data_IF_463226973774
#
_entry.id   IF_463226973774
#
_cell.length_a   1.000
_cell.length_b   1.000
_cell.length_c   1.000
_cell.angle_alpha   90.00
_cell.angle_beta   90.00
_cell.angle_gamma   90.00
#
_symmetry.space_group_name_H-M   'P 1'
#
loop_
_entity.id
_entity.type
_entity.pdbx_description
1 polymer ?
#
# COMPACT_ATOMS: atom_id res chain seq x y z
N UNK A 1 -10.81 -16.75 -16.04
CA UNK A 1 -11.11 -18.08 -15.18
C UNK A 1 -9.91 -18.31 -14.72
N UNK A 2 -9.30 -18.63 -13.69
CA UNK A 2 -7.80 -18.85 -12.99
C UNK A 2 -7.44 -19.97 -13.45
N UNK A 3 -6.35 -19.49 -13.92
CA UNK A 3 -5.51 -21.46 -14.95
C UNK A 3 -4.71 -22.10 -13.91
N UNK A 4 -4.75 -23.32 -14.03
CA UNK A 4 -3.92 -24.15 -13.08
C UNK A 4 -2.95 -23.65 -12.29
N UNK A 5 -2.04 -23.00 -13.22
CA UNK A 5 -0.83 -22.48 -13.30
C UNK A 5 -0.77 -21.52 -12.19
N UNK A 6 -2.28 -20.57 -11.78
CA UNK A 6 -2.28 -19.90 -11.02
C UNK A 6 -2.84 -19.96 -9.68
N UNK A 7 -3.38 -21.82 -9.67
CA UNK A 7 -3.63 -22.03 -8.69
C UNK A 7 -3.09 -22.95 -7.85
N UNK A 8 -2.09 -23.18 -8.17
CA UNK A 8 -0.62 -23.59 -7.79
C UNK A 8 0.33 -22.33 -7.38
N UNK A 9 0.42 -21.63 -7.89
CA UNK A 9 1.35 -20.09 -7.41
C UNK A 9 0.33 -19.52 -6.47
N UNK A 10 -0.63 -19.63 -5.90
CA UNK A 10 -1.49 -19.11 -4.97
C UNK A 10 -1.91 -20.26 -3.97
N UNK A 11 -1.62 -21.18 -4.06
CA UNK A 11 -2.48 -22.24 -3.00
C UNK A 11 -2.55 -21.92 -1.45
N UNK A 12 -0.99 -21.57 -1.26
CA UNK A 12 -1.05 -21.07 0.25
C UNK A 12 -2.03 -19.84 0.53
N UNK A 13 -1.94 -18.70 -0.32
CA UNK A 13 -3.16 -17.82 -0.24
C UNK A 13 -4.06 -18.32 0.03
N UNK A 14 -4.83 -18.88 -1.05
CA UNK A 14 -6.12 -19.78 -1.59
C UNK A 14 -6.88 -20.62 0.10
N UNK A 15 -5.49 -21.38 0.32
CA UNK A 15 -5.64 -21.96 1.40
C UNK A 15 -6.22 -20.91 3.18
N UNK A 16 -5.71 -20.05 2.73
CA UNK A 16 -5.94 -18.51 4.04
C UNK A 16 -7.11 -17.89 3.66
N UNK A 17 -7.56 -17.06 2.91
CA UNK A 17 -8.36 -16.69 2.19
C UNK A 17 -9.51 -17.13 1.38
N UNK A 18 -9.49 -18.15 1.22
CA UNK A 18 -10.50 -18.55 0.19
C UNK A 18 -9.96 -18.62 -0.96
N UNK A 19 -10.60 -19.54 -1.87
CA UNK A 19 -10.76 -19.41 -3.37
C UNK A 19 -10.96 -17.98 -4.19
N UNK A 20 -12.45 -17.67 -3.69
CA UNK A 20 -13.31 -16.69 -3.92
C UNK A 20 -12.82 -15.32 -3.94
N UNK A 21 -12.11 -15.34 -2.66
CA UNK A 21 -11.25 -13.67 -2.81
C UNK A 21 -9.92 -14.23 -3.16
N UNK A 22 -9.19 -15.10 -3.76
CA UNK A 22 -8.20 -15.14 -4.47
C UNK A 22 -8.56 -14.41 -5.71
N UNK A 23 -9.51 -15.48 -6.55
CA UNK A 23 -10.69 -14.68 -7.23
C UNK A 23 -11.05 -13.03 -7.72
N UNK A 24 -11.71 -12.48 -6.90
CA UNK A 24 -11.51 -10.92 -6.52
C UNK A 24 -10.22 -9.86 -6.24
N UNK A 25 -9.09 -10.48 -5.72
CA UNK A 25 -8.01 -9.98 -5.72
C UNK A 25 -7.25 -9.75 -7.23
N UNK A 26 -7.22 -11.41 -7.40
CA UNK A 26 -6.72 -11.30 -9.43
C UNK A 26 -7.28 -10.32 -10.28
N UNK A 27 -8.60 -9.91 -9.81
CA UNK A 27 -9.39 -8.88 -10.34
C UNK A 27 -9.26 -7.37 -9.86
N UNK A 28 -8.92 -7.49 -9.05
CA UNK A 28 -8.58 -6.00 -8.07
C UNK A 28 -7.47 -4.95 -8.75
N UNK A 29 -7.31 -4.12 -9.14
CA UNK A 29 -6.43 -3.09 -9.67
C UNK A 29 -6.35 -1.93 -8.86
N UNK A 30 -4.93 -1.81 -8.69
CA UNK A 30 -4.94 -0.58 -7.80
C UNK A 30 -3.69 0.28 -8.53
N UNK A 31 -4.18 1.59 -7.98
CA UNK A 31 -3.30 2.85 -8.48
C UNK A 31 -2.43 3.48 -7.08
N UNK A 32 -1.04 3.57 -7.40
CA UNK A 32 -0.60 4.35 -6.03
C UNK A 32 -0.05 5.09 -7.18
N UNK A 33 -0.09 7.10 -6.16
CA UNK A 33 0.61 8.17 -6.62
C UNK A 33 1.45 8.41 -5.33
N UNK A 34 2.88 8.72 -5.22
CA UNK A 34 3.47 9.16 -4.28
C UNK A 34 4.25 10.89 -4.39
N UNK A 35 4.52 11.24 -3.14
CA UNK A 35 5.47 12.67 -3.43
C UNK A 35 6.65 12.38 -3.56
N UNK A 36 7.09 11.50 -3.51
CA UNK A 36 8.56 10.72 -2.78
C UNK A 36 9.40 10.44 -1.85
N UNK A 37 9.90 9.22 -1.41
CA UNK A 37 11.12 9.27 -0.10
C UNK A 37 10.20 8.53 0.56
N UNK A 38 9.41 8.21 0.46
CA UNK A 38 8.52 6.74 1.62
C UNK A 38 9.03 5.61 1.00
N UNK A 39 8.68 4.59 1.70
CA UNK A 39 9.14 3.09 1.13
C UNK A 39 7.09 2.48 1.34
N UNK A 40 6.34 3.55 2.15
CA UNK A 40 4.98 2.32 1.94
C UNK A 40 4.81 2.42 0.67
N UNK A 41 4.66 3.32 -0.10
CA UNK A 41 4.22 3.14 -1.76
C UNK A 41 4.45 1.58 -2.15
N UNK A 42 5.93 1.68 -1.84
CA UNK A 42 6.72 0.22 -2.42
C UNK A 42 6.13 -0.56 -1.80
N UNK A 43 5.71 -0.85 -0.86
CA UNK A 43 5.85 -1.97 0.36
C UNK A 43 3.99 -2.30 0.00
N UNK A 44 3.49 -1.76 -0.08
CA UNK A 44 2.21 -1.78 -0.76
C UNK A 44 1.65 -2.03 -1.85
N UNK A 45 2.98 -1.91 -3.01
CA UNK A 45 2.75 -2.68 -4.08
C UNK A 45 3.28 -3.37 -4.34
N UNK A 46 4.34 -4.06 -3.62
CA UNK A 46 5.02 -4.98 -3.45
C UNK A 46 3.88 -6.12 -2.91
N UNK A 47 2.99 -5.88 -1.65
CA UNK A 47 1.61 -6.72 -1.40
C UNK A 47 0.65 -7.49 -1.98
N UNK A 48 0.87 -6.12 -3.18
CA UNK A 48 -0.22 -6.27 -4.05
C UNK A 48 -0.05 -7.19 -4.98
N UNK A 49 1.04 -6.52 -5.74
CA UNK A 49 1.85 -7.62 -6.73
C UNK A 49 1.67 -8.73 -6.47
N UNK A 50 2.38 -9.12 -5.02
CA UNK A 50 2.43 -10.77 -4.87
C UNK A 50 0.88 -11.91 -4.22
N UNK A 51 0.16 -10.61 -3.96
CA UNK A 51 -1.50 -11.39 -4.17
C UNK A 51 -1.65 -11.56 -5.42
N UNK A 52 -1.28 -11.13 -6.46
CA UNK A 52 -1.68 -11.34 -7.98
C UNK A 52 -2.72 -9.90 -8.62
N UNK A 53 -2.82 -8.72 -7.96
CA UNK A 53 -3.40 -7.93 -8.15
C UNK A 53 -2.55 -6.99 -8.92
N UNK A 54 -3.05 -6.51 -10.57
CA UNK A 54 -2.75 -5.29 -10.95
C UNK A 54 -2.69 -3.69 -10.52
N UNK A 55 -1.19 -3.59 -10.33
CA UNK A 55 -0.65 -2.33 -10.00
C UNK A 55 -0.57 -1.27 -11.17
N UNK A 56 -0.49 -0.06 -10.61
CA UNK A 56 -0.51 1.29 -11.26
C UNK A 56 0.33 1.57 -10.69
N UNK A 57 1.73 2.34 -10.60
CA UNK A 57 2.42 3.38 -10.01
C UNK A 57 3.20 4.43 -10.59
N UNK A 58 3.48 5.28 -10.37
CA UNK A 58 3.59 6.57 -10.79
C UNK A 58 5.29 6.58 -10.55
N UNK A 59 5.77 7.35 -11.25
CA UNK A 59 7.60 7.12 -10.92
C UNK A 59 7.87 7.53 -9.59
N UNK A 60 7.34 7.90 -8.85
CA UNK A 60 7.71 7.75 -7.53
C UNK A 60 7.30 6.43 -6.45
N UNK A 61 6.65 6.08 -6.64
CA UNK A 61 5.57 4.86 -6.32
C UNK A 61 6.64 3.51 -7.15
N UNK A 62 7.00 3.41 -8.06
CA UNK A 62 8.39 2.81 -9.20
C UNK A 62 9.25 2.38 -8.54
N UNK A 63 10.15 3.91 -8.11
CA UNK A 63 11.32 4.19 -7.46
C UNK A 63 10.81 3.30 -6.16
N UNK A 64 10.22 3.65 -5.22
CA UNK A 64 9.87 3.01 -3.70
C UNK A 64 10.01 1.19 -4.06
N UNK A 65 9.15 0.96 -4.82
CA UNK A 65 9.14 -0.84 -4.98
C UNK A 65 10.66 -1.53 -5.20
N UNK A 66 11.08 -0.62 -5.96
CA UNK A 66 12.27 -1.18 -6.44
C UNK A 66 13.66 -0.96 -5.26
N UNK A 67 13.17 0.24 -4.46
CA UNK A 67 13.94 -0.08 -3.25
C UNK A 67 13.36 -1.05 -1.78
N UNK A 68 12.20 -1.44 -1.93
CA UNK A 68 12.01 -3.00 -1.06
C UNK A 68 11.70 -4.15 -1.76
N UNK A 69 12.30 -4.02 -3.13
CA UNK A 69 12.04 -5.56 -3.86
C UNK A 69 12.57 -4.92 -5.35
N UNK A 70 14.16 -5.44 -5.19
CA UNK A 70 15.35 -5.26 -6.48
C UNK A 70 15.16 -5.69 -7.42
N UNK A 71 13.95 -7.31 -7.36
CA UNK A 71 14.14 -8.29 -8.30
C UNK A 71 12.79 -8.03 -9.48
N UNK A 72 11.79 -6.32 -8.78
CA UNK A 72 10.95 -6.56 -9.77
C UNK A 72 10.68 -6.10 -11.32
N UNK A 73 10.44 -7.06 -12.30
CA UNK A 73 10.07 -6.78 -13.17
C UNK A 73 8.64 -6.52 -13.75
N UNK A 74 8.41 -5.55 -14.49
CA UNK A 74 7.27 -4.88 -14.69
C UNK A 74 5.84 -5.84 -15.71
N UNK A 75 5.26 -6.28 -15.31
CA UNK A 75 4.13 -7.17 -16.43
C UNK A 75 2.49 -6.44 -16.64
N UNK A 76 2.26 -6.62 -17.13
CA UNK A 76 0.57 -5.50 -18.18
C UNK A 76 -0.09 -5.59 -17.10
N UNK A 77 -0.81 -4.09 -17.40
CA UNK A 77 -1.92 -3.24 -17.20
C UNK A 77 -2.90 -4.19 -17.70
N UNK A 78 -3.92 -3.98 -16.75
CA UNK A 78 -5.40 -4.73 -16.56
C UNK A 78 -6.46 -3.16 -16.94
N UNK A 79 -6.91 -2.92 -17.38
CA UNK A 79 -8.71 -2.19 -17.64
C UNK A 79 -9.94 -2.40 -16.68
N UNK A 80 -9.72 -1.48 -15.72
CA UNK A 80 -10.91 -1.48 -15.27
C UNK A 80 -10.85 -0.21 -14.04
N UNK A 81 -12.20 0.08 -13.15
CA UNK A 81 -12.14 1.13 -11.86
C UNK A 81 -10.83 0.22 -10.92
N UNK A 82 -10.04 1.13 -10.51
CA UNK A 82 -9.20 1.25 -9.64
C UNK A 82 -9.24 1.95 -8.08
N UNK A 83 -8.66 1.26 -7.22
CA UNK A 83 -8.25 1.42 -5.77
C UNK A 83 -7.33 2.49 -5.92
N UNK A 84 -7.66 3.82 -5.82
CA UNK A 84 -6.91 4.85 -5.88
C UNK A 84 -6.15 5.10 -4.07
N UNK A 85 -4.69 5.51 -4.24
CA UNK A 85 -3.82 5.39 -3.25
C UNK A 85 -3.01 6.77 -3.47
N UNK A 86 -2.96 7.58 -2.57
CA UNK A 86 -1.90 8.59 -2.44
C UNK A 86 -1.14 8.92 -1.13
N UNK A 87 -0.21 8.39 -1.47
CA UNK A 87 1.05 8.66 -0.10
C UNK A 87 1.92 9.93 -0.15
N UNK A 88 1.08 10.63 0.69
CA UNK A 88 1.64 12.14 1.06
C UNK A 88 1.60 13.20 -0.35
N UNK A 89 0.80 12.82 -1.14
CA UNK A 89 -0.16 13.50 -2.44
C UNK A 89 -1.29 13.82 -1.72
N UNK A 90 -1.58 15.74 -2.32
CA UNK A 90 -3.11 15.91 -1.45
C UNK A 90 -3.83 16.81 -3.23
N UNK A 91 -2.58 16.89 -4.09
CA UNK A 91 -3.30 17.43 -5.58
C UNK A 91 -3.88 16.10 -6.21
N UNK A 92 -4.10 15.16 -5.53
CA UNK A 92 -4.92 13.93 -6.46
C UNK A 92 -6.21 13.92 -5.35
N UNK A 93 -7.48 13.71 -6.26
CA UNK A 93 -8.30 13.02 -5.49
C UNK A 93 -7.69 11.11 -5.53
N UNK A 94 -8.55 10.84 -4.61
CA UNK A 94 -8.21 9.36 -4.29
C UNK A 94 -9.18 8.52 -3.06
N UNK A 95 -9.01 7.30 -3.17
CA UNK A 95 -9.98 6.59 -2.33
C UNK A 95 -8.97 6.57 -0.79
N UNK A 96 -8.06 6.59 -0.99
CA UNK A 96 -7.84 6.57 0.70
C UNK A 96 -6.41 7.83 0.47
N UNK A 97 -5.66 8.04 1.37
CA UNK A 97 -4.43 8.82 1.73
C UNK A 97 -3.90 8.29 2.88
N UNK A 98 -2.41 8.41 2.29
CA UNK A 98 -1.04 8.01 3.53
C UNK A 98 -0.51 8.88 3.80
N UNK A 99 -0.25 9.08 4.93
CA UNK A 99 0.77 9.97 5.44
C UNK A 99 1.98 9.05 5.94
N UNK A 100 3.26 9.80 5.63
CA UNK A 100 4.66 8.93 6.43
C UNK A 100 4.77 9.70 7.55
N UNK A 101 4.65 11.10 7.56
CA UNK A 101 4.40 11.56 9.12
C UNK A 101 3.44 11.50 9.98
N UNK A 102 2.71 10.89 9.49
CA UNK A 102 1.75 10.97 10.65
C UNK A 102 1.62 9.56 11.12
N UNK A 103 2.23 8.63 10.17
CA UNK A 103 1.95 6.86 9.95
C UNK A 103 0.46 6.48 10.15
N UNK A 104 -0.22 7.29 9.28
CA UNK A 104 -1.65 7.58 9.09
C UNK A 104 -1.64 6.71 7.24
N UNK A 105 -3.61 6.40 7.63
CA UNK A 105 -4.22 6.12 6.14
C UNK A 105 -5.27 6.32 6.55
N UNK A 106 -6.61 6.97 5.83
CA UNK A 106 -8.09 7.65 6.02
C UNK A 106 -8.65 7.55 4.30
N UNK A 107 -9.47 7.82 4.48
CA UNK A 107 -10.68 7.81 3.12
C UNK A 107 -10.46 9.40 2.80
N UNK A 108 -9.42 10.18 4.10
CA UNK A 108 -9.57 11.26 3.68
C UNK A 108 -8.12 12.44 4.03
N UNK A 109 -8.06 13.72 3.21
CA UNK A 109 -6.57 13.79 3.54
C UNK A 109 -6.15 14.12 4.56
N UNK A 110 -4.92 13.93 5.52
CA UNK A 110 -4.62 13.73 6.68
C UNK A 110 -4.41 15.43 7.36
N UNK A 111 -5.56 15.69 7.96
CA UNK A 111 -5.94 17.01 8.52
C UNK A 111 -4.63 17.54 9.42
N UNK A 112 -3.73 17.00 9.96
CA UNK A 112 -2.78 17.42 10.93
C UNK A 112 -1.63 17.99 10.42
N UNK A 113 -1.36 17.14 8.87
CA UNK A 113 -0.46 17.80 7.52
C UNK A 113 -1.13 19.00 6.97
N UNK A 114 -2.42 18.93 7.24
CA UNK A 114 -3.04 20.37 6.34
C UNK A 114 -2.97 21.75 7.26
N UNK A 115 -2.91 21.13 8.51
CA UNK A 115 -3.17 22.57 9.36
C UNK A 115 -1.69 23.33 9.79
N UNK A 116 -0.80 23.27 8.36
CA UNK A 116 0.84 23.72 8.91
C UNK A 116 1.48 24.03 9.83
N UNK A 117 0.78 23.19 10.57
CA UNK A 117 2.20 22.74 11.75
C UNK A 117 2.83 21.40 11.19
N UNK A 118 3.76 22.08 10.76
CA UNK A 118 5.25 21.59 10.28
C UNK A 118 6.12 20.76 11.49
N UNK A 119 5.65 21.00 12.64
CA UNK A 119 6.68 20.74 13.99
C UNK A 119 6.90 19.47 14.45
N UNK A 120 6.52 18.54 13.34
CA UNK A 120 6.16 16.91 13.33
C UNK A 120 7.34 16.44 12.55
N UNK A 121 8.24 17.69 11.70
CA UNK A 121 9.45 16.77 11.17
C UNK A 121 10.50 15.60 11.95
N UNK A 122 9.91 14.52 12.09
CA UNK A 122 11.06 13.78 12.48
C UNK A 122 11.94 13.70 12.15
N UNK A 123 13.14 14.53 12.19
CA UNK A 123 14.40 14.39 11.75
C UNK A 123 15.14 13.40 12.15
N UNK A 124 15.38 12.94 10.28
CA UNK A 124 16.03 11.36 9.99
C UNK A 124 17.63 11.90 10.16
N UNK A 125 18.05 12.34 11.21
CA UNK A 125 19.21 12.72 11.38
C UNK A 125 19.72 11.83 12.44
N UNK A 126 19.32 10.52 12.96
CA UNK A 126 20.35 10.03 14.15
C UNK A 126 19.80 8.21 12.98
N UNK A 127 20.44 7.67 13.12
CA UNK A 127 20.47 5.95 12.24
C UNK A 127 19.78 5.02 12.77
N UNK A 128 19.58 4.96 14.13
CA UNK A 128 18.53 4.51 14.99
C UNK A 128 16.99 4.81 14.38
N UNK A 129 17.22 6.16 14.75
CA UNK A 129 15.38 6.86 14.19
C UNK A 129 15.39 6.26 12.80
N UNK A 130 15.92 6.52 11.74
CA UNK A 130 15.82 5.95 10.61
C UNK A 130 15.53 4.76 10.55
N UNK A 131 16.52 3.69 10.99
CA UNK A 131 15.70 2.45 11.12
C UNK A 131 13.93 2.50 11.18
N UNK A 132 14.03 2.81 12.32
CA UNK A 132 12.72 2.60 13.16
C UNK A 132 11.50 3.33 12.32
N UNK A 133 11.66 4.20 11.35
CA UNK A 133 11.34 4.84 10.60
C UNK A 133 10.63 4.15 9.64
N UNK A 134 11.76 3.27 8.98
CA UNK A 134 11.83 2.52 7.92
C UNK A 134 10.61 1.75 7.95
N UNK A 135 11.17 0.84 9.19
CA UNK A 135 10.13 -0.35 9.51
C UNK A 135 8.73 0.29 9.78
N UNK A 136 8.18 1.26 10.46
CA UNK A 136 7.16 1.89 10.29
C UNK A 136 6.43 1.84 9.35
N UNK A 137 7.38 2.70 8.06
CA UNK A 137 6.58 2.82 7.07
C UNK A 137 5.97 1.55 6.23
N UNK A 138 7.01 0.45 6.09
CA UNK A 138 6.65 -1.12 6.23
C UNK A 138 5.68 -1.33 6.51
N UNK A 139 5.58 -1.82 8.22
CA UNK A 139 4.56 -1.91 8.78
C UNK A 139 3.17 -1.51 8.30
N UNK A 140 2.99 -0.04 8.34
CA UNK A 140 2.12 0.75 7.94
C UNK A 140 1.39 0.18 6.08
N UNK A 141 2.45 0.05 5.60
CA UNK A 141 2.15 -0.06 3.85
C UNK A 141 1.66 -2.18 4.45
N UNK A 142 2.02 -2.90 4.99
CA UNK A 142 1.61 -4.25 5.66
C UNK A 142 0.10 -3.78 5.90
N UNK A 143 -0.15 -3.66 6.99
CA UNK A 143 -1.39 -3.00 7.74
C UNK A 143 -2.37 -2.85 6.77
N UNK A 144 -2.20 -1.48 5.89
CA UNK A 144 -2.79 -1.16 5.12
C UNK A 144 -3.80 -2.04 3.78
N UNK A 145 -2.33 -2.93 3.15
CA UNK A 145 -2.66 -3.90 2.46
C UNK A 145 -3.98 -5.32 3.10
N UNK A 146 -3.35 -5.19 4.31
CA UNK A 146 -4.31 -6.34 5.20
C UNK A 146 -5.86 -5.57 5.17
N UNK A 147 -6.13 -4.60 5.61
CA UNK A 147 -7.13 -3.80 5.55
C UNK A 147 -8.12 -3.92 4.38
N UNK A 148 -7.13 -4.06 3.34
CA UNK A 148 -7.38 -4.01 2.07
C UNK A 148 -8.41 -5.07 1.88
N UNK A 149 -7.52 -6.48 2.09
CA UNK A 149 -7.77 -7.75 1.96
C UNK A 149 -9.03 -8.61 2.28
N UNK A 150 -9.22 -7.53 4.03
CA UNK A 150 -10.61 -7.82 4.63
C UNK A 150 -11.73 -7.10 3.40
N UNK A 151 -11.43 -6.22 3.37
CA UNK A 151 -12.48 -5.32 2.69
C UNK A 151 -13.02 -6.45 1.08
N UNK A 152 -12.12 -6.62 0.57
CA UNK A 152 -12.18 -7.35 -0.92
C UNK A 152 -13.13 -8.74 0.19
N UNK A 153 -12.67 -9.38 0.73
CA UNK A 153 -13.55 -10.42 1.41
C UNK A 153 -14.49 -10.27 2.19
N UNK A 154 -15.28 -8.92 2.21
CA UNK A 154 -16.51 -8.82 2.67
C UNK A 154 -16.37 -8.92 4.26
N UNK A 155 -15.43 -8.61 4.82
CA UNK A 155 -14.99 -8.83 6.48
C UNK A 155 -14.81 -6.85 6.58
N UNK A 156 -14.93 -6.88 8.41
CA UNK A 156 -14.74 -6.05 9.12
C UNK A 156 -13.87 -5.62 8.95
N UNK A 157 -13.16 -3.92 8.22
CA UNK A 157 -11.84 -3.92 8.31
C UNK A 157 -11.93 -2.54 8.69
N UNK A 158 -10.96 -1.66 8.93
CA UNK A 158 -10.39 0.10 9.41
C UNK A 158 -10.15 0.69 8.26
N UNK A 159 -11.37 1.45 7.74
CA UNK A 159 -10.68 2.49 6.85
C UNK A 159 -9.93 3.82 7.05
N UNK A 160 -9.53 3.70 8.75
CA UNK A 160 -8.59 4.45 9.05
C UNK A 160 -7.89 3.93 10.44
N UNK A 161 -6.84 4.47 10.22
CA UNK A 161 -5.34 3.90 11.10
C UNK A 161 -4.71 4.99 11.67
N UNK A 162 -3.91 5.27 12.55
CA UNK A 162 -2.85 5.56 12.73
C UNK A 162 -1.99 4.37 14.01
N UNK A 163 -0.56 4.44 13.45
CA UNK A 163 0.42 3.44 13.67
C UNK A 163 0.86 4.07 15.39
N UNK A 164 0.39 3.84 16.26
CA UNK A 164 0.50 4.61 17.51
C UNK A 164 1.96 3.40 18.01
N UNK A 165 2.98 4.34 18.35
CA UNK A 165 4.12 4.21 19.22
C UNK A 165 3.90 4.36 21.18
N UNK A 166 4.39 3.39 21.58
CA UNK A 166 4.51 3.73 22.95
C UNK A 166 6.40 3.81 23.32
#
# INVERSE_FOLDING_TARGET
MISDTNTELYDRQIRLFGFETQKKILRFKVEIYSNGNELISGEIAKNFILLGSTCILDENSRNSLIKVWEDYNEENKNEGDALKICVDRKDLEADYYICSKCLSYDNKICNICLSGNDNTRMDINNDKDSINTIVQQLLLGGIFVQEMVKKINNEEYKSKYILEYK
#
